data_IF_265565859576
#
_entry.id   IF_265565859576
#
_cell.length_a   1.000
_cell.length_b   1.000
_cell.length_c   1.000
_cell.angle_alpha   90.00
_cell.angle_beta   90.00
_cell.angle_gamma   90.00
#
_symmetry.space_group_name_H-M   'P 1'
#
loop_
_entity.id
_entity.type
_entity.pdbx_description
1 polymer ?
#
# COMPACT_ATOMS: atom_id res chain seq x y z
N UNK A 1 -24.48 28.78 17.58
CA UNK A 1 -23.73 28.97 18.72
C UNK A 1 -23.27 27.44 18.99
N UNK A 2 -21.90 27.06 18.36
CA UNK A 2 -21.94 25.61 18.56
C UNK A 2 -21.21 25.64 19.95
N UNK A 3 -21.71 24.68 20.66
CA UNK A 3 -20.82 24.17 22.19
C UNK A 3 -19.51 23.91 22.45
N UNK A 4 -18.74 24.75 22.55
CA UNK A 4 -17.31 24.23 22.55
C UNK A 4 -16.39 22.45 22.21
N UNK A 5 -17.89 21.63 23.62
CA UNK A 5 -17.91 20.52 23.59
C UNK A 5 -17.78 19.56 22.30
N UNK A 6 -19.04 19.98 21.73
CA UNK A 6 -18.90 19.47 20.08
C UNK A 6 -17.53 19.83 18.87
N UNK A 7 -17.44 20.66 19.23
CA UNK A 7 -16.38 20.88 18.28
C UNK A 7 -14.72 19.94 18.74
N UNK A 8 -14.63 19.79 19.77
CA UNK A 8 -13.54 18.66 20.53
C UNK A 8 -13.82 17.46 20.28
N UNK A 9 -15.29 16.51 20.53
CA UNK A 9 -15.66 15.47 20.03
C UNK A 9 -15.49 14.96 17.99
N UNK A 10 -15.91 16.76 17.71
CA UNK A 10 -15.45 16.09 16.00
C UNK A 10 -13.79 16.52 15.36
N UNK A 11 -12.99 16.98 16.33
CA UNK A 11 -11.51 16.79 16.21
C UNK A 11 -11.22 15.64 16.72
N UNK A 12 -11.56 14.73 17.45
CA UNK A 12 -11.18 13.45 18.15
C UNK A 12 -11.21 12.51 17.13
N UNK A 13 -12.68 12.10 16.98
CA UNK A 13 -13.90 11.34 15.60
C UNK A 13 -12.52 11.91 13.95
N UNK A 14 -12.15 13.32 14.06
CA UNK A 14 -11.25 12.95 12.32
C UNK A 14 -9.82 12.45 12.81
N UNK A 15 -9.15 12.31 14.43
CA UNK A 15 -7.87 12.24 14.43
C UNK A 15 -7.76 10.52 14.56
N UNK A 16 -9.07 9.71 14.91
CA UNK A 16 -9.24 8.28 14.89
C UNK A 16 -9.38 7.83 13.67
N UNK A 17 -10.27 8.45 12.98
CA UNK A 17 -10.57 8.28 11.22
C UNK A 17 -8.90 8.21 10.34
N UNK A 18 -8.31 9.66 10.70
CA UNK A 18 -7.08 9.47 9.83
C UNK A 18 -5.96 7.99 10.26
N UNK A 19 -6.08 7.84 11.95
CA UNK A 19 -5.41 6.97 12.28
C UNK A 19 -5.97 5.06 11.80
N UNK A 20 -6.78 5.37 11.74
CA UNK A 20 -7.37 4.03 11.28
C UNK A 20 -6.96 3.73 9.44
N UNK A 21 -6.85 4.80 9.18
CA UNK A 21 -6.95 5.32 7.35
C UNK A 21 -5.13 4.89 7.14
N UNK A 22 -4.23 4.54 7.70
CA UNK A 22 -3.01 4.51 8.38
C UNK A 22 -2.63 2.93 8.21
N UNK A 23 -3.80 2.21 8.55
CA UNK A 23 -3.70 1.01 9.33
C UNK A 23 -4.15 -0.05 8.00
N UNK A 24 -3.12 0.02 7.01
CA UNK A 24 -2.71 -0.70 5.66
C UNK A 24 -2.53 -1.27 5.84
N UNK A 25 -3.53 -2.69 5.63
CA UNK A 25 -3.84 -3.99 4.98
C UNK A 25 -2.45 -5.21 5.43
N UNK A 26 -2.36 -5.59 6.52
CA UNK A 26 -1.52 -7.08 6.59
C UNK A 26 -2.29 -7.85 6.21
N UNK A 27 -2.61 -8.24 4.47
CA UNK A 27 -1.97 -9.63 3.86
C UNK A 27 -0.70 -9.66 4.34
N UNK A 28 -0.69 -11.09 4.81
CA UNK A 28 0.88 -11.65 5.10
C UNK A 28 1.94 -12.13 3.73
N UNK A 29 1.63 -10.96 3.25
CA UNK A 29 2.60 -10.76 1.73
C UNK A 29 3.98 -10.11 2.83
N UNK A 30 5.33 -11.24 2.66
CA UNK A 30 6.49 -10.23 2.91
C UNK A 30 6.58 -9.56 1.70
N UNK A 31 7.09 -8.64 2.14
CA UNK A 31 7.22 -7.47 1.04
C UNK A 31 8.70 -7.17 0.77
N UNK A 32 9.55 -8.54 0.01
CA UNK A 32 10.58 -8.47 -0.60
C UNK A 32 10.81 -8.50 -2.51
N UNK A 33 11.44 -7.48 -2.11
CA UNK A 33 11.81 -7.15 -3.97
C UNK A 33 12.55 -8.27 -5.09
N UNK A 34 13.08 -9.06 -4.03
CA UNK A 34 13.65 -10.38 -4.56
C UNK A 34 12.48 -11.40 -5.18
N UNK A 35 11.39 -11.05 -4.63
CA UNK A 35 9.90 -11.64 -5.30
C UNK A 35 9.59 -10.87 -6.76
N UNK A 36 10.21 -10.22 -7.10
CA UNK A 36 10.29 -9.30 -8.52
C UNK A 36 10.67 -10.05 -9.34
N UNK A 37 11.86 -10.47 -9.04
CA UNK A 37 12.97 -11.16 -10.12
C UNK A 37 12.03 -11.59 -11.60
N UNK A 38 11.32 -12.31 -11.20
CA UNK A 38 10.46 -12.66 -12.95
C UNK A 38 10.06 -11.43 -13.92
N UNK A 39 9.89 -10.25 -13.38
CA UNK A 39 9.93 -9.32 -13.60
C UNK A 39 10.66 -8.43 -14.31
N UNK A 40 11.74 -8.80 -13.92
CA UNK A 40 13.56 -8.13 -14.04
C UNK A 40 13.45 -7.93 -15.73
N UNK A 41 13.49 -8.57 -16.88
CA UNK A 41 13.65 -8.58 -18.27
C UNK A 41 12.46 -7.57 -18.45
N UNK A 42 11.15 -7.92 -18.28
CA UNK A 42 9.87 -6.64 -18.80
C UNK A 42 10.04 -5.28 -17.86
N UNK A 43 10.97 -4.98 -16.63
CA UNK A 43 11.28 -3.72 -16.32
C UNK A 43 12.99 -3.38 -16.94
N UNK A 44 13.92 -3.93 -17.27
CA UNK A 44 15.22 -3.76 -18.14
C UNK A 44 15.01 -3.20 -19.31
N UNK A 45 14.18 -4.73 -19.72
CA UNK A 45 14.76 -4.50 -21.32
C UNK A 45 12.70 -3.95 -21.99
N UNK A 46 11.71 -3.60 -21.20
CA UNK A 46 10.72 -3.55 -21.88
C UNK A 46 9.66 -4.68 -22.21
N UNK A 47 10.41 -5.86 -22.12
CA UNK A 47 9.85 -7.23 -23.02
C UNK A 47 8.50 -7.37 -22.40
N UNK A 48 7.73 -8.07 -23.01
CA UNK A 48 6.27 -8.07 -22.25
C UNK A 48 6.48 -9.10 -21.26
N UNK A 49 5.57 -9.07 -20.34
CA UNK A 49 5.67 -9.62 -18.74
C UNK A 49 4.93 -10.93 -19.13
N UNK A 50 6.00 -12.15 -18.30
CA UNK A 50 5.59 -13.51 -18.06
C UNK A 50 4.20 -13.28 -17.11
N UNK A 51 3.49 -14.69 -17.07
CA UNK A 51 1.63 -14.73 -16.02
C UNK A 51 2.94 -14.63 -14.80
N UNK A 52 3.63 -15.17 -14.60
CA UNK A 52 4.58 -15.06 -13.05
C UNK A 52 4.83 -13.58 -12.51
N UNK A 53 5.01 -12.98 -13.18
CA UNK A 53 5.65 -11.51 -13.29
C UNK A 53 4.02 -10.97 -13.01
N UNK A 54 2.98 -11.18 -13.76
CA UNK A 54 2.05 -10.38 -13.18
C UNK A 54 1.24 -11.23 -12.32
N UNK A 55 1.82 -12.37 -11.99
CA UNK A 55 0.77 -12.32 -10.83
C UNK A 55 1.81 -12.29 -9.31
N UNK A 56 2.87 -11.93 -9.42
CA UNK A 56 3.76 -11.55 -8.23
C UNK A 56 3.66 -10.16 -8.21
N UNK A 57 3.66 -9.22 -9.02
CA UNK A 57 3.27 -7.72 -9.01
C UNK A 57 2.02 -7.81 -8.22
N UNK A 58 0.75 -8.44 -8.69
CA UNK A 58 -0.47 -8.17 -8.22
C UNK A 58 -0.48 -8.81 -6.55
N UNK A 59 -0.13 -9.35 -6.50
CA UNK A 59 0.31 -9.93 -4.79
C UNK A 59 1.23 -9.12 -4.13
N UNK A 60 1.94 -8.35 -4.44
CA UNK A 60 2.71 -7.19 -3.72
C UNK A 60 2.59 -5.63 -3.86
N UNK A 61 1.08 -5.39 -4.10
CA UNK A 61 0.13 -4.41 -4.21
C UNK A 61 0.14 -3.23 -3.20
N UNK A 62 0.17 -4.18 -2.05
CA UNK A 62 0.65 -2.95 -0.93
C UNK A 62 1.74 -2.44 -0.46
N UNK A 63 2.79 -3.69 -1.16
CA UNK A 63 4.27 -2.79 -1.13
C UNK A 63 4.63 -1.81 -2.32
N UNK A 64 4.35 -1.66 -3.30
CA UNK A 64 4.92 -1.36 -4.10
C UNK A 64 5.21 0.17 -4.14
N UNK A 65 4.47 1.04 -3.20
CA UNK A 65 4.51 2.49 -2.51
C UNK A 65 5.75 2.23 -1.86
N UNK A 66 6.42 1.23 -1.11
CA UNK A 66 7.46 1.21 -0.16
C UNK A 66 8.56 0.72 -1.38
N UNK A 67 8.53 0.14 -2.40
CA UNK A 67 9.83 0.56 -3.25
C UNK A 67 9.90 1.03 -3.73
N UNK A 68 9.36 2.64 -4.03
CA UNK A 68 9.51 3.79 -4.75
C UNK A 68 10.06 4.70 -3.61
N UNK A 69 9.96 4.53 -2.52
CA UNK A 69 10.94 5.45 -1.77
C UNK A 69 12.56 5.27 -2.21
#
# INVERSE_FOLDING_TARGET
MIKPSYFTFTAVILVVVLLLAETQVSTAVTCRPVQLSPCVSAITSSSPPSGLCCSKIREQKPCHCQYMK
#
